data_IF_979790585002
#
_entry.id   IF_979790585002
#
_cell.length_a   1.000
_cell.length_b   1.000
_cell.length_c   1.000
_cell.angle_alpha   90.00
_cell.angle_beta   90.00
_cell.angle_gamma   90.00
#
_symmetry.space_group_name_H-M   'P 1'
#
loop_
_entity.id
_entity.type
_entity.pdbx_description
1 polymer ?
#
# COMPACT_ATOMS: atom_id res chain seq x y z
N UNK A 1 28.04 17.00 -85.80
CA UNK A 1 29.32 16.98 -84.80
C UNK A 1 28.58 17.49 -83.90
N UNK A 2 27.72 16.89 -83.13
CA UNK A 2 27.62 16.31 -81.03
C UNK A 2 27.86 17.08 -80.57
N UNK A 3 26.07 17.27 -79.79
CA UNK A 3 26.12 17.52 -78.60
C UNK A 3 26.71 16.93 -77.37
N UNK A 4 27.57 17.38 -76.16
CA UNK A 4 28.16 16.89 -75.30
C UNK A 4 28.39 17.26 -74.06
N UNK A 5 27.34 18.35 -73.85
CA UNK A 5 27.61 19.15 -72.40
C UNK A 5 26.57 19.23 -71.48
N UNK A 6 25.92 18.71 -71.67
CA UNK A 6 24.44 19.02 -70.32
C UNK A 6 24.35 18.08 -69.65
N UNK A 7 24.91 16.70 -69.60
CA UNK A 7 25.03 15.54 -68.40
C UNK A 7 26.10 15.49 -67.01
N UNK A 8 26.71 16.71 -66.97
CA UNK A 8 27.59 16.58 -66.07
C UNK A 8 26.98 17.75 -64.87
N UNK A 9 26.26 18.80 -64.58
CA UNK A 9 25.18 19.36 -64.00
C UNK A 9 24.45 18.63 -63.34
N UNK A 10 23.63 17.80 -64.28
CA UNK A 10 22.17 17.45 -63.46
C UNK A 10 22.45 16.43 -62.38
N UNK A 11 23.76 15.84 -61.97
CA UNK A 11 24.28 14.54 -61.33
C UNK A 11 24.16 15.42 -59.64
N UNK A 12 25.20 16.39 -59.52
CA UNK A 12 25.40 16.47 -58.12
C UNK A 12 24.59 17.60 -57.68
N UNK A 13 23.51 17.85 -58.61
CA UNK A 13 22.14 18.40 -57.25
C UNK A 13 21.30 17.48 -57.04
N UNK A 14 21.09 16.20 -57.59
CA UNK A 14 20.42 15.39 -57.42
C UNK A 14 21.17 14.53 -55.96
N UNK A 15 22.59 14.38 -56.05
CA UNK A 15 22.82 14.02 -54.90
C UNK A 15 23.03 14.68 -53.34
N UNK A 16 22.93 16.45 -53.81
CA UNK A 16 22.95 17.38 -52.58
C UNK A 16 21.18 17.09 -52.05
N UNK A 17 20.77 17.16 -53.27
CA UNK A 17 18.78 17.45 -52.72
C UNK A 17 18.86 16.11 -52.00
N UNK A 18 18.92 15.16 -52.39
CA UNK A 18 18.86 13.45 -51.58
C UNK A 18 19.71 13.59 -50.17
N UNK A 19 21.08 14.19 -50.12
CA UNK A 19 21.45 14.35 -49.32
C UNK A 19 21.19 14.98 -48.00
N UNK A 20 20.60 16.45 -48.62
CA UNK A 20 19.82 17.51 -48.24
C UNK A 20 18.24 16.56 -47.00
N UNK A 21 17.74 15.83 -48.06
CA UNK A 21 15.99 15.45 -47.63
C UNK A 21 16.64 14.39 -46.94
N UNK A 22 17.84 13.43 -46.45
CA UNK A 22 18.04 12.64 -45.65
C UNK A 22 18.96 13.48 -44.80
N UNK A 23 19.41 14.39 -44.64
CA UNK A 23 19.47 14.86 -43.36
C UNK A 23 18.34 15.61 -42.35
N UNK A 24 17.28 16.48 -43.63
CA UNK A 24 15.78 16.77 -43.11
C UNK A 24 15.10 15.30 -42.41
N UNK A 25 15.18 14.42 -42.94
CA UNK A 25 14.96 13.49 -42.03
C UNK A 25 15.74 12.55 -41.32
N UNK A 26 16.88 12.91 -41.20
CA UNK A 26 17.62 12.45 -40.08
C UNK A 26 17.26 13.69 -38.69
N UNK A 27 17.16 14.70 -39.02
CA UNK A 27 16.76 15.79 -38.18
C UNK A 27 15.19 16.04 -37.54
N UNK A 28 14.28 15.19 -38.29
CA UNK A 28 12.51 14.96 -37.80
C UNK A 28 12.80 13.86 -37.04
N UNK A 29 13.59 12.57 -36.81
CA UNK A 29 13.70 11.66 -36.29
C UNK A 29 14.36 11.96 -34.95
N UNK A 30 15.35 12.84 -35.11
CA UNK A 30 15.76 13.29 -33.98
C UNK A 30 14.68 13.91 -32.42
N UNK A 31 13.91 14.69 -32.97
CA UNK A 31 12.53 15.50 -32.86
C UNK A 31 12.10 14.36 -31.55
N UNK A 32 11.79 13.27 -32.11
CA UNK A 32 10.62 12.04 -31.13
C UNK A 32 11.55 11.25 -30.48
N UNK A 33 12.57 11.30 -30.26
CA UNK A 33 13.01 10.59 -28.99
C UNK A 33 12.91 11.71 -27.60
N UNK A 34 12.77 12.56 -27.48
CA UNK A 34 12.44 13.57 -26.23
C UNK A 34 11.52 13.25 -25.79
N UNK A 35 10.61 13.25 -26.76
CA UNK A 35 9.23 12.96 -26.25
C UNK A 35 8.59 11.51 -25.72
N UNK A 36 9.33 10.15 -26.41
CA UNK A 36 8.82 9.63 -26.16
C UNK A 36 9.75 8.83 -24.93
N UNK A 37 11.26 10.16 -23.77
CA UNK A 37 11.12 9.76 -22.85
C UNK A 37 11.04 10.79 -21.51
N UNK A 38 10.00 11.42 -21.71
CA UNK A 38 9.22 12.59 -21.14
C UNK A 38 7.55 11.00 -20.27
N UNK A 39 7.03 11.09 -21.94
CA UNK A 39 6.19 10.07 -22.09
C UNK A 39 6.72 9.08 -21.17
N UNK A 40 7.74 8.32 -21.40
CA UNK A 40 7.80 6.97 -20.55
C UNK A 40 8.11 7.43 -18.50
N UNK A 41 8.55 8.89 -18.41
CA UNK A 41 9.06 8.97 -16.99
C UNK A 41 7.91 9.07 -16.34
N UNK A 42 6.82 9.97 -16.69
CA UNK A 42 4.91 10.26 -16.74
C UNK A 42 4.58 8.94 -16.13
N UNK A 43 4.84 8.04 -17.16
CA UNK A 43 4.03 6.70 -16.80
C UNK A 43 4.61 5.86 -15.63
N UNK A 44 6.14 5.80 -15.62
CA UNK A 44 6.59 5.22 -14.40
C UNK A 44 6.45 5.98 -13.09
N UNK A 45 6.37 7.17 -13.06
CA UNK A 45 6.00 8.35 -11.77
C UNK A 45 4.42 7.79 -11.58
N UNK A 46 3.59 7.65 -12.23
CA UNK A 46 2.05 7.30 -12.21
C UNK A 46 1.89 5.75 -11.85
N UNK A 47 2.67 4.83 -12.49
CA UNK A 47 2.81 3.15 -11.57
C UNK A 47 3.27 3.64 -10.22
N UNK A 48 4.23 4.24 -10.02
CA UNK A 48 4.66 4.66 -8.40
C UNK A 48 3.87 5.07 -7.65
N UNK A 49 3.10 5.84 -8.13
CA UNK A 49 1.86 6.55 -7.51
C UNK A 49 0.53 5.31 -7.13
N UNK A 50 0.01 4.40 -8.21
CA UNK A 50 -0.61 3.32 -7.89
C UNK A 50 -0.17 2.82 -6.70
N UNK A 51 1.86 2.46 -6.67
CA UNK A 51 2.08 1.47 -5.68
C UNK A 51 1.74 1.77 -4.45
N UNK A 52 2.19 3.01 -4.08
CA UNK A 52 1.46 3.76 -3.05
C UNK A 52 0.30 3.90 -2.39
N UNK A 53 -0.64 4.05 -3.32
CA UNK A 53 -2.05 4.06 -2.78
C UNK A 53 -2.30 2.54 -2.31
N UNK A 54 -1.55 1.59 -3.11
CA UNK A 54 -1.61 0.05 -2.67
C UNK A 54 -1.37 0.22 -1.23
N UNK A 55 0.14 0.87 -0.82
CA UNK A 55 0.53 0.47 0.16
C UNK A 55 -0.40 1.60 1.05
N UNK A 56 -0.29 2.44 0.86
CA UNK A 56 -1.44 3.21 2.05
C UNK A 56 -2.75 2.24 2.15
N UNK A 57 -3.23 2.01 1.66
CA UNK A 57 -4.64 1.07 1.84
C UNK A 57 -4.19 0.06 2.61
N UNK A 58 -2.95 -0.98 2.37
CA UNK A 58 -2.77 -2.07 2.81
C UNK A 58 -2.12 -1.21 4.67
N UNK A 59 -1.76 -0.42 4.58
CA UNK A 59 -1.21 0.33 6.15
C UNK A 59 -2.60 0.66 6.74
N UNK A 60 -3.68 0.99 6.05
CA UNK A 60 -4.49 1.34 6.58
C UNK A 60 -5.57 -0.05 7.05
N UNK A 61 -5.40 -1.05 6.38
CA UNK A 61 -5.77 -2.12 6.71
C UNK A 61 -5.53 -2.96 7.99
N UNK A 62 -4.08 -2.75 8.00
CA UNK A 62 -3.41 -3.43 8.44
C UNK A 62 -3.53 -3.06 10.44
N UNK A 63 -3.63 -1.65 10.47
CA UNK A 63 -3.92 -0.41 11.81
C UNK A 63 -5.64 -0.85 12.26
N UNK A 64 -6.29 -0.61 11.22
CA UNK A 64 -7.88 -1.59 11.70
C UNK A 64 -7.71 -3.09 12.12
N UNK A 65 -7.13 -4.03 11.61
CA UNK A 65 -6.63 -5.28 12.41
C UNK A 65 -5.83 -4.92 13.95
N UNK A 66 -4.69 -4.45 13.82
CA UNK A 66 -3.90 -4.25 15.06
C UNK A 66 -5.01 -3.26 16.20
N UNK A 67 -5.65 -2.23 15.52
CA UNK A 67 -6.77 -2.12 16.51
C UNK A 67 -7.93 -2.76 17.50
N UNK A 68 -8.28 -3.85 16.46
CA UNK A 68 -9.52 -4.57 17.01
C UNK A 68 -8.76 -5.57 17.57
N UNK A 69 -7.10 -6.32 17.23
CA UNK A 69 -6.80 -7.46 18.32
C UNK A 69 -6.44 -6.51 19.37
N UNK A 70 -6.20 -5.18 19.68
CA UNK A 70 -6.12 -4.52 21.12
C UNK A 70 -7.31 -4.70 21.38
N UNK A 71 -8.65 -4.21 20.72
CA UNK A 71 -9.85 -4.23 21.82
C UNK A 71 -10.52 -5.57 21.91
N UNK A 72 -9.96 -6.94 21.58
CA UNK A 72 -10.27 -8.02 21.85
C UNK A 72 -9.38 -8.38 23.39
N UNK A 73 -8.31 -7.51 23.32
CA UNK A 73 -7.32 -7.96 24.70
C UNK A 73 -8.43 -7.16 25.66
N UNK A 74 -8.37 -6.18 25.25
CA UNK A 74 -9.39 -5.13 26.36
C UNK A 74 -10.46 -5.36 27.26
N UNK A 75 -11.30 -5.64 26.18
CA UNK A 75 -12.14 -6.34 26.69
C UNK A 75 -12.10 -7.78 27.39
N UNK A 76 -11.29 -8.98 26.97
CA UNK A 76 -10.81 -9.69 27.87
C UNK A 76 -10.44 -9.74 28.91
N UNK A 77 -9.96 -8.41 29.63
CA UNK A 77 -9.49 -8.02 30.70
C UNK A 77 -10.42 -7.64 31.74
N UNK A 78 -11.46 -6.87 31.00
CA UNK A 78 -12.82 -6.72 31.72
C UNK A 78 -13.90 -7.98 32.42
N UNK A 79 -13.92 -9.21 31.64
CA UNK A 79 -14.44 -10.41 31.17
C UNK A 79 -13.95 -11.52 33.18
N UNK A 80 -12.26 -11.15 33.01
CA UNK A 80 -12.20 -12.06 33.93
C UNK A 80 -11.92 -11.05 35.37
N UNK A 81 -12.26 -9.72 35.27
CA UNK A 81 -13.01 -9.18 36.51
C UNK A 81 -14.12 -9.00 37.40
N UNK A 82 -14.78 -9.83 36.53
CA UNK A 82 -16.21 -10.39 36.70
C UNK A 82 -15.56 -11.97 37.31
N UNK A 83 -15.41 -11.83 38.60
CA UNK A 83 -15.40 -13.65 39.53
C UNK A 83 -16.78 -14.23 38.91
N UNK A 84 -16.76 -15.44 38.78
CA UNK A 84 -17.83 -16.03 38.84
C UNK A 84 -18.80 -15.94 40.43
N UNK A 85 -20.47 -15.51 40.56
CA UNK A 85 -20.69 -14.75 41.30
C UNK A 85 -20.96 -16.04 41.97
N UNK A 86 -20.60 -15.98 43.48
CA UNK A 86 -20.81 -17.25 44.59
C UNK A 86 -21.85 -17.71 44.35
N UNK A 87 -21.92 -19.16 44.16
CA UNK A 87 -23.13 -19.63 44.06
C UNK A 87 -24.43 -19.49 45.38
N UNK A 88 -25.44 -19.14 44.94
CA UNK A 88 -26.49 -19.32 46.26
C UNK A 88 -27.48 -20.56 45.26
N UNK A 89 -27.15 -22.18 46.09
CA UNK A 89 -27.71 -22.86 46.44
C UNK A 89 -29.25 -22.89 46.47
N UNK A 90 -30.19 -22.75 46.19
CA UNK A 90 -31.83 -22.59 46.77
C UNK A 90 -31.88 -24.48 47.35
N UNK A 91 -31.45 -24.47 48.81
CA UNK A 91 -31.67 -25.91 48.85
C UNK A 91 -33.08 -25.47 49.76
N UNK A 92 -34.48 -26.56 48.78
CA UNK A 92 -35.41 -26.71 49.71
C UNK A 92 -36.40 -27.73 48.28
N UNK A 93 -36.15 -28.69 48.57
CA UNK A 93 -37.77 -29.25 48.25
C UNK A 93 -37.32 -30.34 46.58
N UNK A 94 -37.07 -31.74 47.32
CA UNK A 94 -37.85 -32.77 46.88
C UNK A 94 -38.48 -32.64 45.00
N UNK A 95 -37.62 -33.55 44.16
CA UNK A 95 -38.29 -34.26 43.05
C UNK A 95 -36.99 -34.44 42.25
N UNK A 96 -36.94 -35.50 41.39
CA UNK A 96 -36.11 -36.75 40.88
C UNK A 96 -36.26 -35.63 39.44
N UNK A 97 -35.28 -34.96 38.96
CA UNK A 97 -34.99 -34.86 37.71
C UNK A 97 -33.30 -35.61 36.98
N UNK A 98 -33.60 -36.73 36.53
CA UNK A 98 -32.35 -36.66 35.50
C UNK A 98 -33.21 -36.68 34.26
N UNK A 99 -32.49 -35.91 33.45
CA UNK A 99 -32.46 -35.44 31.95
C UNK A 99 -32.58 -34.52 31.36
N UNK A 100 -31.38 -34.02 30.79
CA UNK A 100 -30.98 -33.00 29.94
C UNK A 100 -30.35 -32.16 30.61
N UNK A 101 -28.97 -32.12 31.23
CA UNK A 101 -28.03 -31.01 31.30
C UNK A 101 -27.22 -31.31 29.78
N UNK A 102 -26.90 -30.32 29.07
CA UNK A 102 -25.48 -30.19 28.12
C UNK A 102 -24.26 -30.50 29.36
N UNK A 103 -23.62 -31.12 28.69
CA UNK A 103 -22.53 -31.83 29.70
C UNK A 103 -21.18 -30.41 29.29
N UNK A 104 -21.45 -29.59 30.08
CA UNK A 104 -20.63 -28.33 30.70
C UNK A 104 -19.70 -28.88 31.06
N UNK A 105 -18.47 -29.64 31.00
CA UNK A 105 -16.94 -29.59 31.35
C UNK A 105 -16.79 -28.76 32.55
N UNK A 106 -17.45 -28.19 33.40
CA UNK A 106 -16.56 -27.97 34.57
C UNK A 106 -16.30 -28.29 35.38
N UNK A 107 -14.72 -28.39 34.77
CA UNK A 107 -14.05 -29.76 35.38
C UNK A 107 -12.34 -28.81 35.64
N UNK A 108 -12.41 -27.74 35.10
CA UNK A 108 -11.10 -27.03 35.32
C UNK A 108 -11.12 -26.58 36.79
N UNK A 109 -9.91 -27.17 37.22
CA UNK A 109 -9.29 -26.34 38.68
C UNK A 109 -9.24 -24.96 37.89
N UNK A 110 -9.30 -23.72 39.22
CA UNK A 110 -9.24 -22.65 39.05
C UNK A 110 -7.81 -22.40 38.31
N UNK A 111 -6.98 -21.57 37.61
CA UNK A 111 -5.53 -21.58 36.78
C UNK A 111 -5.03 -21.10 38.05
N UNK A 112 -3.63 -21.51 38.43
CA UNK A 112 -2.80 -20.91 39.29
C UNK A 112 -2.58 -19.65 39.34
N UNK A 113 -2.62 -19.16 40.80
CA UNK A 113 -2.32 -17.79 40.95
C UNK A 113 -1.03 -17.10 39.65
N UNK A 114 -0.14 -17.85 39.53
CA UNK A 114 0.89 -17.65 39.04
C UNK A 114 1.34 -17.49 37.61
N UNK A 115 -0.03 -18.59 37.17
CA UNK A 115 -0.80 -18.41 35.39
C UNK A 115 -1.44 -17.56 35.29
N UNK A 116 -2.57 -16.79 36.21
CA UNK A 116 -3.06 -15.84 36.28
C UNK A 116 -2.33 -14.36 36.08
N UNK A 117 -0.75 -14.42 36.81
CA UNK A 117 -0.19 -12.86 36.92
C UNK A 117 0.37 -13.03 35.66
N UNK A 118 0.88 -14.21 35.44
CA UNK A 118 1.61 -14.60 34.01
C UNK A 118 0.75 -13.94 32.53
N UNK A 119 -0.43 -14.33 32.88
CA UNK A 119 -1.36 -14.21 31.43
C UNK A 119 -1.52 -13.24 31.22
N UNK A 120 -1.85 -12.20 32.18
CA UNK A 120 -1.90 -10.56 32.76
C UNK A 120 -0.52 -10.20 32.33
N UNK A 121 0.30 -10.31 32.39
CA UNK A 121 2.01 -10.09 32.47
C UNK A 121 1.40 -9.75 30.61
N UNK A 122 1.75 -11.07 29.99
CA UNK A 122 1.57 -11.28 28.58
C UNK A 122 0.47 -10.87 27.76
N UNK A 123 -0.52 -10.27 28.34
CA UNK A 123 -1.41 -9.62 27.80
C UNK A 123 -1.09 -7.85 27.37
N UNK A 124 -0.25 -7.36 28.63
CA UNK A 124 -0.12 -6.17 28.44
C UNK A 124 0.93 -6.06 27.84
N UNK A 125 1.40 -7.22 27.85
CA UNK A 125 2.80 -6.81 26.70
C UNK A 125 2.10 -7.39 24.84
N UNK A 126 1.17 -7.80 24.58
CA UNK A 126 0.89 -7.79 23.34
C UNK A 126 -0.12 -6.50 23.05
N UNK A 127 -0.51 -5.72 24.48
CA UNK A 127 -1.37 -4.58 24.28
C UNK A 127 -0.52 -3.98 23.44
N UNK A 128 0.49 -3.34 24.36
CA UNK A 128 2.02 -2.19 24.05
C UNK A 128 2.36 -3.01 22.84
N UNK A 129 2.77 -3.89 22.51
CA UNK A 129 3.10 -4.26 21.01
C UNK A 129 1.79 -4.27 19.89
N UNK A 130 0.76 -4.09 20.36
CA UNK A 130 -0.94 -3.84 18.99
C UNK A 130 -0.17 -2.27 18.70
N UNK A 131 -0.27 -1.50 19.90
CA UNK A 131 0.08 -0.01 20.02
C UNK A 131 1.28 0.84 19.44
N UNK A 132 2.64 -0.13 19.13
CA UNK A 132 3.84 0.39 18.80
C UNK A 132 3.28 0.07 17.92
N UNK A 133 2.85 -0.84 17.26
CA UNK A 133 2.87 -1.23 15.60
C UNK A 133 1.83 -0.40 14.99
N UNK A 134 0.96 0.06 15.34
CA UNK A 134 -0.28 1.17 14.89
C UNK A 134 0.52 2.45 14.93
N UNK A 135 1.51 2.79 16.23
CA UNK A 135 1.94 4.28 15.56
C UNK A 135 3.11 4.21 14.68
N UNK A 136 3.70 3.11 14.47
CA UNK A 136 4.60 2.37 12.88
C UNK A 136 3.46 2.56 11.93
N UNK A 137 2.86 1.71 11.61
CA UNK A 137 1.60 2.03 10.60
C UNK A 137 0.49 3.16 10.34
N UNK A 138 0.96 4.28 11.28
CA UNK A 138 0.50 5.41 11.34
C UNK A 138 1.17 6.46 10.28
N UNK A 139 2.65 6.33 11.03
CA UNK A 139 4.44 7.14 10.69
C UNK A 139 4.42 6.91 9.08
N UNK A 140 4.31 5.37 8.65
CA UNK A 140 4.45 4.67 7.29
C UNK A 140 3.66 5.62 6.19
N UNK A 141 2.43 5.38 6.81
CA UNK A 141 1.36 6.34 5.50
C UNK A 141 1.34 7.40 5.92
N UNK A 142 1.67 8.67 6.84
CA UNK A 142 2.17 9.71 6.86
C UNK A 142 3.21 9.65 5.56
N UNK A 143 4.33 9.34 5.67
CA UNK A 143 5.37 9.35 4.37
C UNK A 143 5.09 8.78 3.39
N UNK A 144 4.36 7.55 3.09
CA UNK A 144 3.62 7.75 2.04
C UNK A 144 2.91 8.79 1.39
N UNK A 145 2.10 9.34 2.16
CA UNK A 145 0.86 10.70 1.89
C UNK A 145 2.41 12.08 1.55
N UNK A 146 3.18 11.82 2.17
CA UNK A 146 4.27 12.68 1.89
C UNK A 146 5.23 12.48 -0.23
N UNK A 147 5.55 11.39 -0.26
CA UNK A 147 5.67 10.51 -1.33
C UNK A 147 4.69 11.15 -2.03
N UNK A 148 3.83 10.59 -2.47
CA UNK A 148 2.83 10.74 -3.03
C UNK A 148 2.42 12.28 -3.73
N UNK A 149 2.58 12.69 -2.58
CA UNK A 149 2.52 14.42 -3.16
C UNK A 149 3.43 15.26 -3.86
N UNK A 150 5.09 14.50 -3.47
CA UNK A 150 5.50 14.76 -4.14
C UNK A 150 6.01 14.16 -5.87
N UNK A 151 5.56 12.99 -6.24
CA UNK A 151 4.92 12.06 -7.35
C UNK A 151 4.18 13.30 -8.42
N UNK A 152 2.99 13.36 -7.48
CA UNK A 152 2.06 14.43 -8.08
C UNK A 152 2.49 15.39 -8.59
N UNK A 153 3.81 16.07 -8.08
CA UNK A 153 4.13 17.17 -8.48
C UNK A 153 4.92 17.45 -9.88
N UNK A 154 5.82 15.87 -9.31
CA UNK A 154 6.60 15.86 -10.65
C UNK A 154 5.96 15.53 -12.10
N UNK A 155 4.99 14.82 -11.89
CA UNK A 155 4.13 14.33 -13.21
C UNK A 155 3.70 15.64 -13.89
N UNK A 156 2.94 16.42 -12.58
CA UNK A 156 2.37 18.04 -12.76
C UNK A 156 3.54 18.83 -14.09
N UNK A 157 4.65 19.06 -13.50
CA UNK A 157 6.07 19.46 -14.00
C UNK A 157 6.27 19.05 -15.16
N UNK A 158 6.51 17.72 -15.19
CA UNK A 158 6.77 17.33 -16.60
C UNK A 158 6.05 17.09 -17.70
N UNK A 159 4.41 17.34 -17.06
CA UNK A 159 3.14 17.36 -18.20
C UNK A 159 3.10 18.26 -18.45
N UNK A 160 4.04 20.01 -18.01
CA UNK A 160 3.73 21.46 -18.16
C UNK A 160 5.25 21.16 -19.19
N UNK A 161 6.22 20.83 -18.82
CA UNK A 161 7.35 20.76 -19.84
C UNK A 161 7.32 20.19 -21.09
N UNK A 162 6.25 19.47 -21.10
CA UNK A 162 6.03 19.03 -22.42
C UNK A 162 5.14 19.82 -23.34
N UNK A 163 4.19 20.21 -22.25
CA UNK A 163 3.30 20.79 -23.18
C UNK A 163 3.84 22.80 -23.97
N UNK A 164 4.70 22.57 -23.28
CA UNK A 164 5.28 24.16 -23.34
C UNK A 164 6.52 23.89 -24.77
N UNK A 165 7.11 22.52 -24.65
CA UNK A 165 7.85 21.80 -25.72
C UNK A 165 7.15 21.83 -26.98
N UNK A 166 5.53 21.41 -27.00
CA UNK A 166 4.83 20.97 -27.91
C UNK A 166 4.42 22.59 -29.10
N UNK A 167 4.73 23.99 -27.95
CA UNK A 167 4.02 25.21 -28.35
C UNK A 167 4.83 25.69 -29.23
#
# INVERSE_FOLDING_TARGET
MTLMTSRLISIDYECNVKLVLLLCLLLISLSTQAESVIDEQIRQLETSLLRIHQDQQNAFQQFQMKQELRRYELRQEEGITSLPQIGTYPQTGTAPMSEFLPEINIGGSPPSYEEMVKNKQERQKRIRQYTSDMDQLYTQYLGLEAEKKILMEQIGDLKRSKQEDIQ
#
